data_IF_931129340394
#
_entry.id   IF_931129340394
#
_cell.length_a   1.000
_cell.length_b   1.000
_cell.length_c   1.000
_cell.angle_alpha   90.00
_cell.angle_beta   90.00
_cell.angle_gamma   90.00
#
_symmetry.space_group_name_H-M   'P 1'
#
loop_
_entity.id
_entity.type
_entity.pdbx_description
1 polymer ?
#
# COMPACT_ATOMS: atom_id res chain seq x y z
N UNK A 1 28.09 48.99 -56.83
CA UNK A 1 29.76 49.48 -55.69
C UNK A 1 29.61 50.07 -54.71
N UNK A 2 29.77 49.10 -53.86
CA UNK A 2 30.01 49.62 -52.17
C UNK A 2 29.95 51.17 -51.37
N UNK A 3 29.11 51.54 -50.88
CA UNK A 3 29.16 53.08 -50.10
C UNK A 3 29.19 52.53 -48.57
N UNK A 4 30.62 51.93 -47.94
CA UNK A 4 30.48 51.77 -46.35
C UNK A 4 31.33 52.82 -46.63
N UNK A 5 30.31 53.83 -45.95
CA UNK A 5 30.73 54.26 -44.45
C UNK A 5 31.17 53.85 -43.22
N UNK A 6 32.73 53.64 -43.30
CA UNK A 6 33.21 53.30 -41.90
C UNK A 6 33.44 54.52 -41.20
N UNK A 7 32.47 54.90 -40.18
CA UNK A 7 32.75 55.97 -39.40
C UNK A 7 33.60 55.61 -38.06
N UNK A 8 35.11 56.38 -38.32
CA UNK A 8 36.10 56.00 -37.89
C UNK A 8 35.44 56.81 -36.07
N UNK A 9 35.24 55.79 -34.98
CA UNK A 9 35.14 55.95 -33.77
C UNK A 9 36.41 56.81 -33.14
N UNK A 10 36.10 57.75 -32.72
CA UNK A 10 37.27 58.59 -31.93
C UNK A 10 37.86 58.04 -31.35
N UNK A 11 39.18 58.71 -30.89
CA UNK A 11 39.91 57.53 -29.90
C UNK A 11 39.38 58.06 -28.62
N UNK A 12 38.39 58.65 -28.10
CA UNK A 12 37.75 59.23 -27.06
C UNK A 12 36.46 57.92 -26.92
N UNK A 13 35.75 58.02 -27.89
CA UNK A 13 34.42 57.07 -28.21
C UNK A 13 35.12 55.86 -27.78
N UNK A 14 35.89 55.42 -28.17
CA UNK A 14 36.65 53.95 -28.49
C UNK A 14 37.45 53.88 -26.63
N UNK A 15 37.76 54.38 -26.23
CA UNK A 15 38.06 54.32 -24.73
C UNK A 15 36.79 54.54 -23.89
N UNK A 16 35.97 55.45 -24.29
CA UNK A 16 34.77 54.68 -23.27
C UNK A 16 33.89 54.04 -23.53
N UNK A 17 33.55 53.42 -24.59
CA UNK A 17 33.51 51.70 -25.36
C UNK A 17 33.96 50.94 -24.40
N UNK A 18 35.12 50.88 -23.79
CA UNK A 18 36.15 50.18 -23.47
C UNK A 18 36.06 50.58 -21.78
N UNK A 19 35.85 51.38 -21.15
CA UNK A 19 35.24 52.03 -19.58
C UNK A 19 33.92 51.14 -19.74
N UNK A 20 33.12 51.03 -20.34
CA UNK A 20 31.83 50.51 -20.18
C UNK A 20 31.77 49.18 -20.34
N UNK A 21 32.39 48.58 -21.22
CA UNK A 21 32.54 47.09 -21.38
C UNK A 21 33.56 46.37 -19.92
N UNK A 22 33.97 47.38 -19.71
CA UNK A 22 34.98 46.73 -18.39
C UNK A 22 33.78 46.99 -16.98
N UNK A 23 32.76 48.02 -17.28
CA UNK A 23 31.62 48.57 -16.14
C UNK A 23 30.78 46.99 -16.36
N UNK A 24 30.26 47.08 -17.83
CA UNK A 24 29.23 45.42 -17.91
C UNK A 24 29.83 44.54 -17.84
N UNK A 25 31.03 44.01 -17.69
CA UNK A 25 31.85 43.09 -17.38
C UNK A 25 32.34 42.58 -15.73
N UNK A 26 32.39 44.15 -14.98
CA UNK A 26 32.33 44.37 -13.42
C UNK A 26 31.30 43.72 -13.10
N UNK A 27 29.88 44.29 -13.59
CA UNK A 27 28.63 44.09 -13.20
C UNK A 27 28.39 42.86 -13.40
N UNK A 28 28.09 42.54 -14.38
CA UNK A 28 27.89 41.07 -15.04
C UNK A 28 28.44 39.72 -13.66
N UNK A 29 29.84 40.00 -13.84
CA UNK A 29 30.38 39.24 -12.96
C UNK A 29 30.50 39.38 -11.44
N UNK A 30 29.99 40.81 -10.89
CA UNK A 30 29.21 40.85 -9.58
C UNK A 30 27.72 40.69 -9.30
N UNK A 31 27.21 40.35 -10.36
CA UNK A 31 25.81 40.07 -10.24
C UNK A 31 25.16 38.33 -9.93
N UNK A 32 26.06 37.88 -9.79
CA UNK A 32 25.99 36.28 -8.76
C UNK A 32 26.82 36.27 -8.10
N UNK A 33 26.95 36.36 -6.89
CA UNK A 33 27.30 35.76 -5.42
C UNK A 33 27.09 33.98 -5.82
N UNK A 34 27.91 33.46 -5.90
CA UNK A 34 28.03 32.18 -5.51
C UNK A 34 27.14 31.97 -4.57
N UNK A 35 26.10 30.83 -4.58
CA UNK A 35 25.10 30.18 -3.76
C UNK A 35 26.20 29.48 -3.34
N UNK A 36 26.29 29.17 -2.54
CA UNK A 36 27.23 28.24 -0.89
C UNK A 36 26.08 27.28 -0.58
N UNK A 37 25.86 26.78 -1.31
CA UNK A 37 25.22 25.67 -1.58
C UNK A 37 25.39 24.46 -0.58
N UNK A 38 25.19 24.59 0.78
CA UNK A 38 25.60 23.69 1.64
C UNK A 38 25.51 22.20 1.64
N UNK A 39 25.82 21.53 0.70
CA UNK A 39 25.63 20.34 0.62
C UNK A 39 25.07 19.21 1.95
N UNK A 40 25.67 19.38 2.99
CA UNK A 40 25.58 18.80 4.34
C UNK A 40 24.21 18.37 4.27
N UNK A 41 23.37 19.91 4.39
CA UNK A 41 22.05 19.85 4.45
C UNK A 41 21.12 19.81 3.77
N UNK A 42 21.40 19.18 2.33
CA UNK A 42 20.76 18.77 1.30
C UNK A 42 20.53 17.57 1.74
N UNK A 43 21.86 17.06 1.93
CA UNK A 43 21.81 15.47 1.99
C UNK A 43 21.20 14.79 2.79
N UNK A 44 21.64 15.40 4.30
CA UNK A 44 21.03 15.47 5.59
C UNK A 44 19.32 15.27 5.23
N UNK A 45 18.77 16.20 4.81
CA UNK A 45 17.03 16.38 4.53
C UNK A 45 17.05 15.28 3.62
N UNK A 46 17.56 14.41 2.80
CA UNK A 46 16.96 13.43 1.81
C UNK A 46 17.23 12.27 2.97
N UNK A 47 18.17 11.85 3.55
CA UNK A 47 18.04 10.92 4.17
C UNK A 47 17.52 11.11 5.57
N UNK A 48 17.01 11.85 6.06
CA UNK A 48 16.05 11.91 6.75
C UNK A 48 14.76 11.80 6.35
N UNK A 49 13.95 11.95 5.11
CA UNK A 49 13.61 11.64 3.98
C UNK A 49 13.11 10.91 3.86
N UNK A 50 14.33 9.71 3.12
CA UNK A 50 14.28 8.62 3.10
C UNK A 50 13.78 7.37 4.64
N UNK A 51 14.43 7.79 6.06
CA UNK A 51 14.40 7.37 7.14
C UNK A 51 13.19 7.47 7.21
N UNK A 52 12.33 8.56 7.35
CA UNK A 52 11.14 8.91 7.74
C UNK A 52 10.16 7.77 6.81
N UNK A 53 10.39 7.44 4.94
CA UNK A 53 9.52 6.60 4.52
C UNK A 53 9.35 5.28 5.25
N UNK A 54 10.77 4.92 5.48
CA UNK A 54 11.02 3.38 5.78
C UNK A 54 10.41 2.96 7.18
N UNK A 55 10.50 4.35 7.89
CA UNK A 55 9.88 4.09 9.48
C UNK A 55 8.75 4.25 9.18
N UNK A 56 7.99 4.83 7.84
CA UNK A 56 6.22 5.59 7.69
C UNK A 56 5.73 3.40 7.46
N UNK A 57 6.94 2.67 6.83
CA UNK A 57 6.81 1.50 6.08
C UNK A 57 6.39 0.38 7.24
N UNK A 58 7.10 0.61 8.15
CA UNK A 58 7.22 -0.44 9.46
C UNK A 58 6.67 0.27 10.54
N UNK A 59 6.55 1.13 10.53
CA UNK A 59 5.01 1.85 11.70
C UNK A 59 3.43 1.44 11.20
N UNK A 60 3.31 1.23 9.74
CA UNK A 60 2.09 1.01 9.37
C UNK A 60 2.30 -1.26 10.00
N UNK A 61 2.79 -1.90 9.72
CA UNK A 61 2.97 -3.21 9.86
C UNK A 61 3.08 -3.41 11.22
N UNK A 62 3.38 -2.78 12.19
CA UNK A 62 3.95 -2.48 13.63
C UNK A 62 2.28 -2.42 14.02
N UNK A 63 2.03 -1.48 13.86
CA UNK A 63 0.58 -0.53 14.59
C UNK A 63 -0.24 -1.80 14.28
N UNK A 64 -0.76 -2.44 13.01
CA UNK A 64 -1.34 -3.63 12.36
C UNK A 64 -1.18 -4.88 13.24
N UNK A 65 0.34 -5.05 13.49
CA UNK A 65 0.26 -6.03 13.88
C UNK A 65 0.24 -5.93 15.68
N UNK A 66 0.37 -5.07 16.15
CA UNK A 66 0.26 -4.40 17.61
C UNK A 66 -1.50 -4.70 17.88
N UNK A 67 -2.05 -4.41 16.67
CA UNK A 67 -3.83 -4.06 16.66
C UNK A 67 -4.05 -5.95 16.33
N UNK A 68 -3.65 -6.44 16.45
CA UNK A 68 -4.17 -7.88 16.02
C UNK A 68 -3.54 -8.72 17.21
N UNK A 69 -2.53 -8.33 17.89
CA UNK A 69 -1.94 -9.05 18.99
C UNK A 69 -2.51 -9.10 19.98
N UNK A 70 -2.75 -7.26 20.38
CA UNK A 70 -3.36 -6.99 21.49
C UNK A 70 -4.62 -6.30 22.51
N UNK A 71 -5.42 -6.48 20.72
CA UNK A 71 -6.92 -6.02 20.48
C UNK A 71 -7.95 -7.62 19.77
N UNK A 72 -8.34 -7.53 21.50
CA UNK A 72 -8.93 -9.51 21.06
C UNK A 72 -10.54 -8.95 20.21
N UNK A 73 -10.85 -7.84 19.95
CA UNK A 73 -11.83 -7.57 19.85
C UNK A 73 -11.30 -7.36 18.19
N UNK A 74 -10.18 -6.50 17.78
CA UNK A 74 -10.01 -6.38 16.14
C UNK A 74 -9.82 -7.71 16.22
N UNK A 75 -8.96 -8.73 16.32
CA UNK A 75 -8.67 -10.08 15.59
C UNK A 75 -9.96 -10.91 16.01
N UNK A 76 -10.65 -10.62 16.44
CA UNK A 76 -12.48 -11.36 16.24
C UNK A 76 -13.14 -10.75 15.18
N UNK A 77 -12.81 -9.35 14.57
CA UNK A 77 -13.77 -8.96 13.97
C UNK A 77 -13.01 -9.15 12.57
N UNK A 78 -11.42 -9.54 12.52
CA UNK A 78 -11.35 -10.03 11.31
C UNK A 78 -11.72 -11.37 11.22
N UNK A 79 -11.45 -12.28 11.97
CA UNK A 79 -11.69 -13.69 11.59
C UNK A 79 -13.29 -14.19 11.77
N UNK A 80 -13.90 -13.26 12.30
CA UNK A 80 -14.92 -13.72 13.02
C UNK A 80 -16.13 -14.10 11.69
N UNK A 81 -15.73 -13.05 10.52
CA UNK A 81 -16.88 -13.31 9.12
C UNK A 81 -16.04 -14.64 8.51
N UNK A 82 -14.71 -15.23 8.64
CA UNK A 82 -14.23 -16.60 7.99
C UNK A 82 -15.80 -17.92 8.40
N UNK A 83 -15.96 -17.31 9.61
CA UNK A 83 -17.23 -18.86 10.15
C UNK A 83 -18.20 -18.87 8.41
N UNK A 84 -18.58 -18.08 7.89
CA UNK A 84 -19.68 -17.86 6.78
C UNK A 84 -18.65 -17.79 5.56
N UNK A 85 -17.93 -17.69 5.25
CA UNK A 85 -17.04 -17.79 4.42
C UNK A 85 -17.02 -19.81 3.70
N UNK A 86 -17.80 -19.86 2.51
CA UNK A 86 -17.74 -21.03 1.62
C UNK A 86 -16.31 -21.80 1.72
N UNK A 87 -15.31 -21.38 1.43
CA UNK A 87 -13.68 -21.91 1.07
C UNK A 87 -13.45 -22.39 2.51
N UNK A 88 -13.67 -21.56 3.86
CA UNK A 88 -13.19 -22.42 4.86
C UNK A 88 -14.21 -23.15 5.55
N UNK A 89 -15.57 -23.01 5.41
CA UNK A 89 -16.67 -24.15 5.76
C UNK A 89 -16.31 -25.35 5.37
N UNK A 90 -16.01 -25.30 3.67
CA UNK A 90 -15.92 -26.50 3.20
C UNK A 90 -14.05 -27.30 3.88
N UNK A 91 -13.65 -26.60 3.64
CA UNK A 91 -12.15 -26.99 4.38
C UNK A 91 -12.12 -27.46 5.83
N UNK A 92 -13.37 -27.12 6.70
CA UNK A 92 -13.20 -27.38 7.92
C UNK A 92 -13.80 -28.63 7.81
N UNK A 93 -14.97 -28.84 7.15
CA UNK A 93 -15.92 -29.97 6.84
C UNK A 93 -15.05 -31.29 6.16
N UNK A 94 -14.36 -30.68 5.61
CA UNK A 94 -13.52 -32.55 4.83
C UNK A 94 -12.58 -32.58 6.14
N UNK A 95 -11.73 -31.57 6.69
CA UNK A 95 -10.77 -31.67 7.51
C UNK A 95 -11.76 -32.54 8.88
N UNK A 96 -12.75 -32.11 9.54
CA UNK A 96 -13.37 -33.06 10.50
C UNK A 96 -13.98 -34.31 9.61
N UNK A 97 -14.54 -34.34 8.44
CA UNK A 97 -14.82 -35.72 8.12
C UNK A 97 -13.48 -36.52 7.85
N UNK A 98 -12.58 -36.03 7.52
CA UNK A 98 -11.16 -37.20 7.10
C UNK A 98 -10.83 -37.30 8.82
N UNK A 99 -10.77 -37.03 9.89
CA UNK A 99 -10.77 -36.90 11.36
C UNK A 99 -11.98 -38.17 11.76
N UNK A 100 -12.88 -37.71 11.63
CA UNK A 100 -13.95 -38.50 11.97
C UNK A 100 -13.46 -40.09 11.64
N UNK A 101 -13.45 -40.13 9.92
CA UNK A 101 -13.22 -41.43 9.68
C UNK A 101 -11.83 -41.93 9.39
N UNK A 102 -11.03 -41.35 10.22
CA UNK A 102 -9.67 -42.19 10.74
C UNK A 102 -9.64 -42.71 12.12
N UNK A 103 -10.50 -42.59 12.72
CA UNK A 103 -10.76 -43.41 13.88
C UNK A 103 -11.94 -44.48 13.24
N UNK A 104 -12.61 -44.44 12.07
CA UNK A 104 -13.38 -45.66 11.51
C UNK A 104 -12.39 -46.71 10.96
N UNK A 105 -12.10 -47.74 11.15
CA UNK A 105 -11.63 -48.40 10.42
C UNK A 105 -12.73 -49.39 9.52
N UNK A 106 -12.94 -48.93 8.45
CA UNK A 106 -14.00 -49.87 7.56
C UNK A 106 -13.53 -50.91 7.16
N UNK A 107 -12.18 -50.89 6.51
CA UNK A 107 -12.35 -51.93 6.13
C UNK A 107 -12.35 -53.07 7.01
N UNK A 108 -11.80 -53.21 8.26
CA UNK A 108 -12.04 -53.97 9.42
C UNK A 108 -13.03 -54.41 9.97
N UNK A 109 -14.19 -53.57 9.51
CA UNK A 109 -15.47 -53.92 9.46
C UNK A 109 -16.02 -54.00 8.44
N UNK A 110 -15.98 -54.14 7.28
CA UNK A 110 -16.28 -55.11 6.09
C UNK A 110 -15.65 -56.23 6.45
N UNK A 111 -14.48 -56.57 6.51
CA UNK A 111 -13.27 -57.42 6.71
C UNK A 111 -14.26 -58.49 7.68
N UNK A 112 -14.52 -57.79 8.63
CA UNK A 112 -15.17 -58.55 9.79
C UNK A 112 -17.00 -59.38 9.13
N UNK A 113 -17.43 -58.24 8.60
CA UNK A 113 -18.94 -58.81 7.67
C UNK A 113 -18.43 -60.23 6.09
N UNK A 114 -17.56 -60.16 5.95
CA UNK A 114 -17.06 -60.60 5.03
C UNK A 114 -16.37 -62.11 5.60
N UNK A 115 -16.07 -62.09 7.08
CA UNK A 115 -15.70 -63.16 7.39
C UNK A 115 -16.38 -64.31 7.80
N UNK A 116 -17.25 -63.55 8.62
CA UNK A 116 -18.75 -63.72 8.88
C UNK A 116 -19.57 -64.59 7.86
N UNK A 117 -19.33 -64.00 6.85
CA UNK A 117 -20.76 -64.32 5.78
C UNK A 117 -19.86 -65.48 5.11
N UNK A 118 -18.36 -65.94 5.00
CA UNK A 118 -17.63 -67.00 4.38
C UNK A 118 -18.26 -67.86 5.26
N UNK A 119 -18.06 -68.05 6.76
CA UNK A 119 -18.32 -68.92 7.85
C UNK A 119 -19.75 -69.67 7.80
N UNK A 120 -20.79 -68.73 7.00
CA UNK A 120 -22.02 -69.36 6.95
C UNK A 120 -22.81 -70.00 5.68
N UNK A 121 -21.23 -70.26 5.10
CA UNK A 121 -21.03 -70.81 3.59
C UNK A 121 -22.21 -70.26 2.32
N UNK A 122 -21.93 -69.00 2.51
CA UNK A 122 -22.27 -68.15 1.39
C UNK A 122 -21.49 -68.32 0.11
N UNK A 123 -21.50 -68.39 -1.38
CA UNK A 123 -21.04 -69.03 -2.11
C UNK A 123 -19.85 -67.84 -2.93
N UNK A 124 -18.53 -68.01 -3.05
CA UNK A 124 -17.50 -67.27 -3.52
C UNK A 124 -17.57 -66.25 -3.83
N UNK A 125 -18.17 -66.41 -5.07
CA UNK A 125 -18.84 -64.83 -5.72
C UNK A 125 -19.15 -63.92 -5.32
N UNK A 126 -20.31 -64.30 -4.01
CA UNK A 126 -20.63 -63.32 -2.76
C UNK A 126 -20.19 -62.19 -2.12
N UNK A 127 -18.36 -63.51 -1.40
CA UNK A 127 -17.63 -62.70 -0.66
C UNK A 127 -17.20 -61.74 -1.60
N UNK A 128 -16.44 -61.98 -2.94
CA UNK A 128 -15.94 -61.42 -3.59
C UNK A 128 -16.63 -60.28 -3.75
N UNK A 129 -18.29 -60.01 -4.36
CA UNK A 129 -18.65 -58.95 -4.67
C UNK A 129 -18.56 -57.60 -3.49
N UNK A 130 -18.59 -58.53 -1.98
CA UNK A 130 -18.40 -58.09 -0.84
C UNK A 130 -17.36 -57.32 -0.44
N UNK A 131 -16.00 -57.72 -0.91
CA UNK A 131 -15.20 -57.52 -0.67
C UNK A 131 -14.83 -55.74 -1.69
N UNK A 132 -15.41 -56.55 -3.14
CA UNK A 132 -15.20 -55.23 -3.74
C UNK A 132 -16.33 -53.80 -3.08
N UNK A 133 -17.24 -53.77 -2.06
CA UNK A 133 -17.25 -52.54 -1.73
C UNK A 133 -17.27 -52.00 -0.97
N UNK A 134 -15.97 -51.97 -0.62
CA UNK A 134 -14.76 -51.41 0.59
C UNK A 134 -14.86 -50.10 -0.26
N UNK A 135 -14.64 -49.91 -1.65
CA UNK A 135 -14.61 -48.54 -1.81
C UNK A 135 -15.75 -47.63 -2.20
N UNK A 136 -16.95 -48.61 -2.41
CA UNK A 136 -18.16 -47.64 -2.56
C UNK A 136 -19.08 -47.65 -0.58
N UNK A 137 -18.81 -47.86 -0.12
CA UNK A 137 -18.93 -48.27 1.81
C UNK A 137 -18.17 -47.06 2.28
N UNK A 138 -17.20 -47.07 1.91
CA UNK A 138 -15.87 -46.21 2.42
C UNK A 138 -16.33 -44.67 1.69
N UNK A 139 -17.12 -44.30 0.39
CA UNK A 139 -17.46 -43.19 -0.14
C UNK A 139 -18.79 -42.76 0.56
N UNK A 140 -19.35 -44.17 0.94
CA UNK A 140 -20.64 -43.36 0.80
C UNK A 140 -20.97 -43.13 2.50
N UNK A 141 -20.12 -43.73 3.12
CA UNK A 141 -19.51 -43.50 4.81
C UNK A 141 -19.20 -41.72 4.48
N UNK A 142 -17.89 -41.71 3.80
CA UNK A 142 -17.66 -40.33 3.35
C UNK A 142 -18.57 -39.18 3.51
N UNK A 143 -19.61 -39.65 2.58
CA UNK A 143 -20.31 -38.29 2.20
C UNK A 143 -21.49 -37.98 2.77
N UNK A 144 -22.09 -39.09 3.39
CA UNK A 144 -22.99 -39.21 4.85
C UNK A 144 -22.49 -38.34 5.88
N UNK A 145 -21.24 -38.25 6.59
CA UNK A 145 -20.80 -37.60 7.35
C UNK A 145 -20.06 -36.45 6.92
N UNK A 146 -19.82 -36.00 5.84
CA UNK A 146 -19.75 -35.04 5.12
C UNK A 146 -20.61 -34.44 5.15
N UNK A 147 -22.15 -34.52 4.79
CA UNK A 147 -23.50 -33.91 4.53
C UNK A 147 -23.45 -33.93 5.88
N UNK A 148 -23.75 -34.74 7.19
CA UNK A 148 -23.60 -34.02 8.42
C UNK A 148 -22.85 -32.81 8.99
N UNK A 149 -21.77 -32.62 8.75
CA UNK A 149 -20.69 -32.51 9.12
C UNK A 149 -20.52 -30.82 8.25
N UNK A 150 -21.11 -30.59 7.61
CA UNK A 150 -21.93 -29.47 6.34
C UNK A 150 -22.64 -28.67 6.88
N UNK A 151 -23.66 -29.41 7.27
CA UNK A 151 -25.13 -29.18 7.93
C UNK A 151 -24.94 -27.97 9.04
N UNK A 152 -24.04 -28.59 9.98
CA UNK A 152 -23.13 -28.54 11.40
C UNK A 152 -22.54 -26.77 11.25
N UNK A 153 -21.17 -27.11 10.22
CA UNK A 153 -20.54 -25.82 9.98
C UNK A 153 -21.49 -25.05 9.11
N UNK A 154 -22.04 -24.95 8.21
CA UNK A 154 -23.27 -24.18 7.62
C UNK A 154 -23.99 -23.54 8.43
N UNK A 155 -23.97 -23.92 9.89
CA UNK A 155 -25.20 -23.25 10.58
C UNK A 155 -25.01 -21.96 11.22
N UNK A 156 -26.34 -20.80 11.98
CA UNK A 156 -25.40 -20.06 12.40
C UNK A 156 -25.16 -20.35 14.03
N UNK A 157 -25.46 -21.11 14.51
CA UNK A 157 -24.92 -21.92 15.66
C UNK A 157 -23.33 -21.51 15.37
N UNK A 158 -22.45 -21.96 14.75
CA UNK A 158 -21.16 -23.09 14.16
C UNK A 158 -20.74 -21.38 14.09
N UNK A 159 -21.24 -20.08 13.48
CA UNK A 159 -20.67 -18.80 13.61
C UNK A 159 -20.48 -18.30 14.80
N UNK A 160 -21.49 -18.52 16.13
CA UNK A 160 -21.51 -18.06 17.19
C UNK A 160 -20.14 -18.90 17.99
N UNK A 161 -20.32 -19.42 17.69
CA UNK A 161 -19.31 -20.74 18.47
C UNK A 161 -17.79 -20.88 17.96
N UNK A 162 -17.73 -20.41 16.53
CA UNK A 162 -16.82 -20.14 15.94
C UNK A 162 -16.14 -18.63 16.79
N UNK A 163 -17.08 -17.45 17.00
CA UNK A 163 -16.46 -16.16 17.35
C UNK A 163 -16.09 -16.22 18.91
N UNK A 164 -17.04 -17.16 19.46
CA UNK A 164 -16.49 -16.96 20.85
C UNK A 164 -15.10 -18.09 20.92
N UNK A 165 -15.15 -19.10 20.44
CA UNK A 165 -13.96 -19.96 20.87
C UNK A 165 -12.73 -19.12 20.41
N UNK A 166 -12.41 -18.62 19.46
CA UNK A 166 -11.72 -17.44 19.05
C UNK A 166 -11.40 -16.35 19.68
N UNK A 167 -12.48 -15.50 20.23
CA UNK A 167 -12.80 -14.40 21.34
C UNK A 167 -11.66 -14.89 22.85
N UNK A 168 -12.17 -16.41 23.28
CA UNK A 168 -11.93 -16.95 24.23
C UNK A 168 -10.05 -17.40 23.74
N UNK A 169 -10.06 -18.21 22.80
CA UNK A 169 -8.61 -18.71 22.62
C UNK A 169 -7.29 -17.08 22.85
N UNK A 170 -7.60 -15.50 21.81
CA UNK A 170 -7.10 -14.87 21.75
C UNK A 170 -6.58 -14.28 23.23
N UNK A 171 -7.79 -14.35 24.15
CA UNK A 171 -7.81 -13.62 25.58
C UNK A 171 -6.78 -14.60 26.24
N UNK A 172 -7.18 -15.64 26.04
CA UNK A 172 -5.95 -16.68 27.30
C UNK A 172 -4.60 -16.68 26.88
N UNK A 173 -4.44 -15.86 25.57
CA UNK A 173 -3.34 -15.57 24.74
C UNK A 173 -2.35 -14.31 24.57
N UNK A 174 -3.33 -13.73 24.69
CA UNK A 174 -2.67 -11.77 25.50
C UNK A 174 -2.49 -11.65 27.02
N UNK A 175 -3.37 -12.64 27.86
CA UNK A 175 -3.09 -12.93 29.09
C UNK A 175 -1.88 -13.52 29.45
N UNK A 176 -1.75 -14.54 28.50
CA UNK A 176 -0.22 -15.12 28.71
C UNK A 176 1.04 -14.03 28.41
N UNK A 177 0.89 -13.85 27.25
CA UNK A 177 2.04 -12.65 26.93
C UNK A 177 2.06 -11.46 27.65
N UNK A 178 0.92 -10.81 28.14
CA UNK A 178 0.89 -9.33 28.72
C UNK A 178 1.31 -9.58 30.27
N UNK A 179 1.19 -11.08 30.82
CA UNK A 179 1.40 -11.04 32.53
C UNK A 179 0.09 -10.73 33.29
N UNK A 180 -0.58 -9.53 32.42
CA UNK A 180 -1.97 -9.12 33.51
C UNK A 180 -2.78 -10.09 34.33
N UNK A 181 -2.47 -11.62 34.20
CA UNK A 181 -3.13 -12.54 35.12
C UNK A 181 -3.08 -12.15 36.89
N UNK A 182 -3.94 -11.72 37.78
CA UNK A 182 -4.18 -11.30 39.09
C UNK A 182 -4.90 -12.63 39.62
N UNK A 183 -5.51 -13.58 38.73
CA UNK A 183 -5.54 -14.52 39.39
C UNK A 183 -5.30 -16.26 38.52
N UNK A 184 -4.22 -16.86 39.05
CA UNK A 184 -4.46 -18.52 38.77
C UNK A 184 -3.91 -18.99 37.43
N UNK A 185 -2.60 -18.58 37.23
CA UNK A 185 -1.31 -18.77 36.14
C UNK A 185 -0.75 -19.39 37.35
N UNK A 186 -0.54 -20.82 37.51
CA UNK A 186 0.99 -21.62 38.29
C UNK A 186 1.94 -21.33 37.56
N UNK A 187 2.67 -20.68 37.46
CA UNK A 187 4.39 -20.89 37.29
C UNK A 187 4.92 -22.27 37.62
N UNK A 188 4.47 -23.28 37.43
CA UNK A 188 5.55 -24.30 37.19
C UNK A 188 6.44 -24.38 36.20
N UNK A 189 7.69 -24.33 36.39
CA UNK A 189 8.56 -24.61 35.85
C UNK A 189 8.63 -23.52 34.05
N UNK A 190 8.29 -22.44 34.61
CA UNK A 190 8.82 -21.64 33.36
C UNK A 190 7.85 -21.74 31.78
N UNK A 191 6.61 -22.71 31.94
CA UNK A 191 5.37 -22.83 31.23
C UNK A 191 4.39 -22.15 31.71
N UNK A 192 3.98 -21.37 30.09
CA UNK A 192 3.08 -21.23 30.12
C UNK A 192 1.60 -22.58 29.70
N UNK A 193 0.70 -22.72 30.85
CA UNK A 193 0.06 -24.11 30.41
C UNK A 193 -1.81 -23.03 30.17
N UNK A 194 -2.01 -23.27 29.12
CA UNK A 194 -3.28 -22.44 29.21
C UNK A 194 -4.56 -24.35 28.91
N UNK A 195 -5.40 -24.48 30.09
CA UNK A 195 -6.25 -25.62 29.86
C UNK A 195 -6.96 -25.19 28.93
N UNK A 196 -7.30 -25.97 27.93
CA UNK A 196 -8.56 -25.99 26.76
C UNK A 196 -9.40 -26.81 27.18
N UNK A 197 -9.32 -27.23 28.45
CA UNK A 197 -10.18 -28.12 28.80
C UNK A 197 -11.54 -27.41 28.55
N UNK A 198 -11.47 -26.31 29.74
CA UNK A 198 -13.20 -25.17 29.66
C UNK A 198 -13.61 -25.15 28.22
N UNK A 199 -12.86 -24.84 26.93
CA UNK A 199 -13.27 -24.82 25.77
C UNK A 199 -13.60 -25.93 24.93
N UNK A 200 -13.09 -27.15 25.30
CA UNK A 200 -13.56 -28.52 24.10
C UNK A 200 -15.07 -28.66 25.40
N UNK A 201 -14.92 -28.96 26.72
CA UNK A 201 -16.48 -29.07 27.33
C UNK A 201 -17.31 -28.10 26.68
N UNK A 202 -17.14 -26.61 26.33
CA UNK A 202 -18.61 -25.84 25.95
C UNK A 202 -18.87 -26.16 24.62
N UNK A 203 -17.38 -26.60 23.72
CA UNK A 203 -17.49 -26.97 22.46
C UNK A 203 -18.48 -28.45 22.19
N UNK A 204 -18.25 -29.40 22.74
CA UNK A 204 -18.97 -30.53 22.79
C UNK A 204 -20.47 -30.30 23.94
N UNK A 205 -20.51 -29.60 24.80
CA UNK A 205 -21.95 -29.19 24.96
C UNK A 205 -23.06 -28.50 23.97
N UNK A 206 -22.08 -27.47 23.25
CA UNK A 206 -23.33 -26.54 22.27
C UNK A 206 -23.16 -27.87 21.01
N UNK A 207 -22.15 -28.74 20.48
CA UNK A 207 -22.64 -29.45 19.36
C UNK A 207 -23.59 -30.65 19.86
N UNK A 208 -23.58 -31.68 21.24
CA UNK A 208 -25.41 -32.10 21.48
C UNK A 208 -26.13 -31.53 22.01
N UNK A 209 -26.01 -30.17 22.41
CA UNK A 209 -27.62 -29.15 21.91
C UNK A 209 -27.83 -28.65 20.70
N UNK A 210 -26.89 -28.55 19.76
CA UNK A 210 -27.30 -28.60 18.44
C UNK A 210 -27.68 -30.15 17.77
N UNK A 211 -27.88 -30.93 18.74
CA UNK A 211 -28.45 -32.23 18.35
C UNK A 211 -27.52 -33.31 17.50
N UNK A 212 -25.95 -33.02 17.34
CA UNK A 212 -24.75 -33.71 17.46
C UNK A 212 -24.35 -35.16 18.48
N UNK A 213 -25.32 -35.64 18.65
CA UNK A 213 -25.28 -36.72 19.62
C UNK A 213 -24.26 -37.79 20.17
N UNK A 214 -22.98 -37.76 18.45
CA UNK A 214 -21.64 -38.48 18.82
C UNK A 214 -20.63 -37.72 19.75
N UNK A 215 -20.78 -36.35 20.06
CA UNK A 215 -19.96 -35.55 20.82
C UNK A 215 -20.27 -35.38 21.85
N UNK A 216 -21.10 -36.28 22.36
CA UNK A 216 -21.05 -36.65 24.19
C UNK A 216 -20.24 -37.35 24.44
N UNK A 217 -19.91 -38.49 23.11
CA UNK A 217 -18.36 -39.60 23.44
C UNK A 217 -17.00 -39.07 23.46
N UNK A 218 -17.21 -37.85 22.97
CA UNK A 218 -15.21 -37.07 23.00
C UNK A 218 -14.85 -37.73 24.70
N UNK A 219 -14.15 -37.69 25.03
CA UNK A 219 -13.67 -37.58 26.26
C UNK A 219 -13.55 -36.41 26.73
N UNK A 220 -13.70 -36.02 27.80
CA UNK A 220 -12.98 -34.75 28.67
C UNK A 220 -11.49 -35.11 28.68
N UNK A 221 -11.00 -34.11 27.59
CA UNK A 221 -9.69 -33.49 27.58
C UNK A 221 -9.13 -32.44 28.43
N UNK A 222 -9.04 -33.07 29.99
CA UNK A 222 -7.91 -32.43 30.65
C UNK A 222 -6.33 -32.33 30.51
N UNK A 223 -5.97 -31.99 29.37
CA UNK A 223 -4.87 -32.26 28.79
C UNK A 223 -4.06 -30.59 28.72
N UNK A 224 -2.92 -30.58 29.29
CA UNK A 224 -2.16 -29.29 29.42
C UNK A 224 -1.80 -29.21 28.40
N UNK A 225 -2.58 -28.74 27.01
CA UNK A 225 -2.12 -28.40 25.84
C UNK A 225 -0.53 -27.39 25.74
N UNK A 226 0.40 -27.10 25.61
CA UNK A 226 1.50 -27.42 25.07
C UNK A 226 1.52 -26.40 23.85
N UNK A 227 0.54 -25.40 23.97
CA UNK A 227 0.82 -24.95 22.26
C UNK A 227 2.16 -24.03 22.21
N UNK A 228 2.91 -23.70 23.04
CA UNK A 228 4.18 -23.54 22.60
C UNK A 228 5.33 -24.31 23.71
N UNK A 229 6.11 -24.81 22.40
CA UNK A 229 7.92 -25.64 23.13
C UNK A 229 8.50 -24.49 23.76
N UNK A 230 9.03 -24.61 25.01
CA UNK A 230 9.35 -23.60 25.83
C UNK A 230 10.89 -22.31 25.66
N UNK A 231 11.50 -22.90 24.40
CA UNK A 231 12.42 -22.27 24.61
C UNK A 231 12.26 -20.90 23.49
N UNK A 232 11.34 -20.42 22.63
CA UNK A 232 10.77 -19.02 21.73
C UNK A 232 10.11 -18.48 22.76
N UNK A 233 9.63 -19.06 23.89
CA UNK A 233 8.55 -17.70 24.97
C UNK A 233 9.06 -16.54 25.20
N UNK A 234 10.50 -16.94 25.82
CA UNK A 234 11.18 -15.25 25.78
C UNK A 234 11.66 -14.80 24.55
N UNK A 235 11.80 -15.18 23.52
CA UNK A 235 11.85 -13.91 22.46
C UNK A 235 10.36 -13.86 21.74
N UNK A 236 9.66 -14.73 21.81
CA UNK A 236 8.05 -13.91 21.59
C UNK A 236 7.56 -12.97 22.70
N UNK A 237 7.68 -12.95 24.12
CA UNK A 237 7.70 -11.59 25.11
C UNK A 237 8.57 -10.78 24.34
N UNK A 238 9.85 -10.78 24.18
CA UNK A 238 10.42 -9.97 23.60
C UNK A 238 10.00 -9.12 22.51
N UNK A 239 9.57 -10.02 21.52
CA UNK A 239 9.25 -9.22 20.02
C UNK A 239 7.77 -8.82 20.63
N UNK A 240 6.84 -9.17 21.15
CA UNK A 240 5.66 -8.55 21.72
C UNK A 240 5.94 -7.32 22.57
N UNK A 241 7.10 -7.40 23.06
CA UNK A 241 7.23 -5.92 24.07
C UNK A 241 7.74 -4.72 22.94
N UNK A 242 8.78 -5.46 22.29
CA UNK A 242 8.85 -4.42 20.99
C UNK A 242 8.12 -3.69 20.10
N UNK A 243 7.46 -4.29 20.05
CA UNK A 243 6.15 -4.37 18.66
C UNK A 243 5.06 -3.69 19.62
N UNK A 244 4.96 -3.63 21.25
CA UNK A 244 4.12 -2.43 21.80
C UNK A 244 4.98 -1.11 21.78
N UNK A 245 6.46 -1.19 22.07
CA UNK A 245 6.41 0.35 22.17
C UNK A 245 6.64 1.20 20.75
N UNK A 246 7.00 0.00 19.65
CA UNK A 246 6.98 0.58 17.98
C UNK A 246 5.42 0.52 17.86
N UNK A 247 4.72 -0.05 18.23
CA UNK A 247 3.30 -0.13 17.69
C UNK A 247 2.40 1.55 17.83
N UNK A 248 2.92 1.93 19.13
CA UNK A 248 2.60 2.79 19.83
C UNK A 248 2.84 4.47 19.22
N UNK A 249 4.75 4.33 19.40
CA UNK A 249 5.20 5.05 19.23
C UNK A 249 5.79 5.50 17.84
N UNK A 250 6.19 4.41 17.15
CA UNK A 250 6.96 4.43 15.45
C UNK A 250 6.04 5.39 14.63
N UNK A 251 4.05 5.39 14.76
CA UNK A 251 3.45 6.42 14.05
C UNK A 251 4.12 7.47 14.66
N UNK A 252 4.58 8.13 15.82
CA UNK A 252 5.03 9.29 16.17
C UNK A 252 6.35 9.59 15.45
N UNK A 253 7.42 9.09 15.89
CA UNK A 253 8.51 9.06 15.80
C UNK A 253 8.81 9.24 13.67
N UNK A 254 8.27 8.93 13.20
CA UNK A 254 8.31 8.15 11.70
C UNK A 254 8.09 10.30 11.60
N UNK A 255 7.06 10.71 11.53
CA UNK A 255 6.31 11.94 11.57
C UNK A 255 7.19 13.17 12.44
N UNK A 256 7.76 12.74 13.12
CA UNK A 256 8.64 13.65 14.07
C UNK A 256 10.37 14.03 12.79
N UNK A 257 10.33 12.92 12.35
CA UNK A 257 11.67 12.62 11.46
C UNK A 257 11.36 13.01 10.06
N UNK A 258 10.33 12.71 10.16
CA UNK A 258 9.94 13.37 8.63
C UNK A 258 9.85 14.68 8.48
N UNK A 259 9.21 15.83 9.90
CA UNK A 259 9.17 17.08 9.88
C UNK A 259 10.71 17.74 10.05
N UNK A 260 11.05 16.77 10.90
CA UNK A 260 12.84 17.05 11.28
C UNK A 260 13.21 17.29 9.42
N UNK A 261 13.09 16.63 8.74
CA UNK A 261 13.88 16.39 7.51
C UNK A 261 13.42 17.43 6.36
N UNK A 262 11.92 17.39 6.33
CA UNK A 262 11.60 19.09 6.27
C UNK A 262 11.97 20.35 6.37
N UNK A 263 12.61 20.50 7.90
CA UNK A 263 12.92 21.37 9.20
C UNK A 263 14.14 21.81 8.07
N UNK A 264 14.85 20.63 7.95
CA UNK A 264 16.39 21.16 7.73
C UNK A 264 17.07 21.60 6.31
N UNK A 265 15.46 21.27 5.78
CA UNK A 265 15.59 21.05 4.04
C UNK A 265 15.95 22.99 3.71
N UNK A 266 16.61 23.23 3.05
CA UNK A 266 16.98 24.54 2.51
C UNK A 266 15.45 25.38 1.49
N UNK A 267 14.84 24.05 1.07
CA UNK A 267 13.43 24.35 0.25
C UNK A 267 12.48 23.59 1.09
N UNK A 268 11.58 23.82 2.22
CA UNK A 268 10.96 23.29 3.32
C UNK A 268 9.42 22.72 2.17
N UNK A 269 9.16 23.45 1.26
CA UNK A 269 7.95 23.03 0.55
C UNK A 269 8.61 21.77 -0.92
N UNK A 270 9.89 21.78 -1.44
CA UNK A 270 10.15 20.32 -2.19
C UNK A 270 10.76 19.19 -1.26
N UNK A 271 10.72 19.51 0.08
CA UNK A 271 11.03 18.50 1.19
C UNK A 271 9.67 17.89 1.42
N UNK A 272 8.79 18.48 2.03
CA UNK A 272 7.14 18.36 1.66
C UNK A 272 6.77 17.36 1.24
N UNK A 273 6.92 17.66 -0.12
CA UNK A 273 6.47 16.82 -1.55
C UNK A 273 7.37 15.43 -1.69
N UNK A 274 8.75 16.06 -1.42
CA UNK A 274 9.28 15.01 -1.53
C UNK A 274 9.13 13.78 -0.38
N UNK A 275 9.02 14.02 0.77
CA UNK A 275 8.49 13.56 1.94
C UNK A 275 6.99 12.71 1.55
N UNK A 276 6.12 13.48 1.12
CA UNK A 276 5.17 12.63 1.06
C UNK A 276 5.10 11.52 0.03
N UNK A 277 5.68 12.19 -1.25
CA UNK A 277 5.80 11.45 -2.36
C UNK A 277 6.89 9.78 -2.01
N UNK A 278 7.47 10.30 -1.11
CA UNK A 278 8.78 8.69 -0.06
C UNK A 278 7.83 8.07 0.39
N UNK A 279 6.54 8.73 1.15
CA UNK A 279 5.56 7.88 1.97
C UNK A 279 4.50 6.79 1.16
N UNK A 280 4.49 8.04 0.35
CA UNK A 280 3.49 7.32 -1.07
C UNK A 280 4.04 6.14 -1.58
N UNK A 281 5.37 5.87 -2.01
CA UNK A 281 5.95 5.25 -3.08
C UNK A 281 6.44 3.77 -2.13
N UNK A 282 6.41 4.37 -0.30
CA UNK A 282 6.57 3.20 0.26
C UNK A 282 5.56 2.53 0.87
N UNK A 283 4.29 3.22 0.85
CA UNK A 283 3.20 2.39 1.04
C UNK A 283 2.77 1.63 -0.44
N UNK A 284 2.94 1.95 -1.58
CA UNK A 284 3.03 1.23 -2.89
C UNK A 284 3.78 -0.45 -2.74
N UNK A 285 5.03 0.01 -2.22
CA UNK A 285 5.96 -0.97 -2.22
C UNK A 285 5.36 -1.83 -0.91
N UNK A 286 5.19 -1.60 -0.07
CA UNK A 286 3.82 -2.34 0.71
C UNK A 286 3.02 -3.24 0.32
N UNK A 287 1.97 -2.37 -0.51
CA UNK A 287 0.86 -3.27 -0.94
C UNK A 287 1.62 -4.11 -1.83
N UNK A 288 2.58 -4.02 -2.65
CA UNK A 288 2.70 -4.68 -3.73
C UNK A 288 3.65 -6.22 -2.88
N UNK A 289 4.01 -6.11 -1.46
CA UNK A 289 4.86 -6.71 -1.26
C UNK A 289 3.32 -7.60 0.19
N UNK A 290 2.61 -7.17 0.21
CA UNK A 290 1.40 -8.02 0.68
C UNK A 290 1.00 -8.35 -0.55
N UNK A 291 0.91 -8.38 -1.57
CA UNK A 291 0.43 -9.44 -2.79
C UNK A 291 1.32 -10.39 -3.01
N UNK A 292 2.74 -10.16 -3.50
CA UNK A 292 3.93 -10.98 -3.55
C UNK A 292 3.38 -11.74 -2.36
N UNK A 293 3.44 -11.94 -1.56
CA UNK A 293 3.50 -12.44 -0.19
C UNK A 293 2.45 -13.79 -0.18
N UNK A 294 1.07 -13.01 -0.73
CA UNK A 294 -0.21 -13.75 -0.67
C UNK A 294 0.41 -15.34 -1.74
N UNK A 295 0.90 -14.75 -2.58
CA UNK A 295 1.58 -15.88 -3.66
C UNK A 295 2.40 -16.86 -3.07
N UNK A 296 3.51 -16.59 -3.01
CA UNK A 296 4.17 -17.16 -1.80
C UNK A 296 3.66 -18.09 -0.59
N UNK A 297 2.94 -17.08 0.26
CA UNK A 297 2.15 -18.42 0.95
C UNK A 297 1.83 -19.48 0.33
N UNK A 298 0.92 -19.24 -0.82
CA UNK A 298 -0.20 -20.57 -1.18
C UNK A 298 0.76 -21.02 -1.98
N UNK A 299 1.57 -20.62 -2.22
CA UNK A 299 2.87 -21.92 -2.96
C UNK A 299 3.43 -23.07 -2.06
N UNK A 300 3.79 -22.47 -0.69
CA UNK A 300 4.23 -23.12 -0.06
C UNK A 300 3.63 -23.78 1.45
N UNK A 301 2.33 -24.22 0.89
CA UNK A 301 1.07 -24.79 1.91
C UNK A 301 1.09 -26.22 1.98
N UNK A 302 1.34 -27.04 2.96
CA UNK A 302 1.32 -28.41 3.19
C UNK A 302 0.63 -29.34 2.34
N UNK A 303 1.02 -29.98 2.09
CA UNK A 303 -0.14 -30.90 0.80
C UNK A 303 -1.41 -31.52 1.86
N UNK A 304 -2.51 -31.66 1.46
CA UNK A 304 -3.47 -31.58 1.89
C UNK A 304 -4.18 -30.55 2.31
N UNK A 305 -3.59 -29.20 2.16
CA UNK A 305 -4.34 -27.59 2.72
C UNK A 305 -5.32 -27.34 1.54
N UNK A 306 -6.33 -27.05 1.64
CA UNK A 306 -7.20 -25.85 0.76
C UNK A 306 -6.31 -24.37 1.03
N UNK A 307 -6.34 -24.47 -0.75
CA UNK A 307 -5.57 -23.19 -1.16
C UNK A 307 -6.67 -22.11 -0.75
N UNK A 308 -7.79 -22.05 -1.40
CA UNK A 308 -8.62 -21.19 -1.70
C UNK A 308 -9.43 -20.74 0.50
N UNK A 309 -9.28 -21.90 0.91
CA UNK A 309 -9.88 -21.57 2.64
C UNK A 309 -8.26 -20.49 2.91
N UNK A 310 -7.05 -21.35 2.59
CA UNK A 310 -6.01 -20.28 3.06
C UNK A 310 -5.66 -19.05 2.63
N UNK A 311 -5.73 -18.90 1.00
CA UNK A 311 -6.17 -17.30 0.57
C UNK A 311 -7.11 -16.76 1.25
N UNK A 312 -8.45 -16.91 1.69
CA UNK A 312 -9.64 -16.36 2.02
C UNK A 312 -9.35 -16.05 3.75
N UNK A 313 -8.67 -16.39 4.72
CA UNK A 313 -7.80 -16.51 5.83
C UNK A 313 -6.78 -15.38 5.73
N UNK A 314 -5.98 -15.43 4.57
CA UNK A 314 -5.03 -14.32 4.61
C UNK A 314 -5.35 -13.04 3.94
N UNK A 315 -6.38 -13.02 3.43
CA UNK A 315 -7.12 -12.00 2.82
C UNK A 315 -7.88 -11.13 4.05
N UNK A 316 -8.42 -12.12 4.62
CA UNK A 316 -9.06 -11.16 6.17
C UNK A 316 -8.19 -10.78 6.81
N UNK A 317 -6.92 -11.09 7.06
CA UNK A 317 -5.81 -10.90 7.95
C UNK A 317 -5.13 -9.37 7.68
N UNK A 318 -4.63 -9.64 6.14
CA UNK A 318 -4.33 -8.54 6.24
C UNK A 318 -5.21 -7.12 5.38
N UNK A 319 -6.88 -7.63 5.55
CA UNK A 319 -7.77 -6.40 5.30
C UNK A 319 -7.74 -5.49 5.72
N UNK A 320 -7.47 -5.36 6.97
CA UNK A 320 -7.24 -3.85 7.53
C UNK A 320 -5.70 -3.23 7.25
N UNK A 321 -4.94 -4.02 7.07
CA UNK A 321 -3.25 -3.62 6.91
C UNK A 321 -3.46 -2.96 5.49
N UNK A 322 -4.13 -3.57 4.41
CA UNK A 322 -4.17 -3.03 3.35
C UNK A 322 -5.40 -1.41 3.19
N UNK A 323 -5.90 -1.65 3.88
CA UNK A 323 -6.78 -0.39 4.32
C UNK A 323 -6.02 1.02 5.01
N UNK A 324 -5.58 0.54 5.82
CA UNK A 324 -4.14 1.36 6.38
C UNK A 324 -3.26 1.73 5.40
N UNK A 325 -3.29 0.96 4.50
CA UNK A 325 -1.68 1.12 3.11
C UNK A 325 -2.71 2.25 2.69
N UNK A 326 -3.69 1.96 2.28
CA UNK A 326 -3.94 2.71 1.07
C UNK A 326 -4.82 4.21 1.93
N UNK A 327 -5.40 4.56 2.70
CA UNK A 327 -5.34 5.36 3.16
C UNK A 327 -3.72 6.39 3.44
N UNK A 328 -3.50 5.77 4.37
CA UNK A 328 -1.92 6.52 4.07
C UNK A 328 -1.30 7.01 3.12
N UNK A 329 -1.21 5.67 2.32
CA UNK A 329 -0.79 6.29 1.06
C UNK A 329 -1.57 7.59 0.25
N UNK A 330 -3.26 7.47 0.26
CA UNK A 330 -4.06 8.65 0.07
C UNK A 330 -3.66 10.02 1.04
N UNK A 331 -3.12 9.65 1.89
CA UNK A 331 -3.30 11.03 2.70
C UNK A 331 -1.44 11.57 2.49
N UNK A 332 -0.88 10.77 2.03
CA UNK A 332 0.52 11.13 1.45
C UNK A 332 0.20 12.07 0.00
N UNK A 333 -0.11 11.71 -0.63
CA UNK A 333 -0.79 11.68 -1.82
C UNK A 333 -1.17 13.16 -1.89
N UNK A 334 -2.34 13.24 -0.91
CA UNK A 334 -3.13 15.15 -1.19
C UNK A 334 -2.28 15.69 -0.34
N UNK A 335 -0.89 15.11 0.73
CA UNK A 335 -0.25 15.67 1.46
C UNK A 335 0.53 16.93 0.26
N UNK A 336 1.21 15.67 -0.84
CA UNK A 336 2.25 16.48 -1.83
C UNK A 336 1.05 17.33 -2.96
N UNK A 337 0.26 16.75 -3.44
CA UNK A 337 -1.11 17.42 -4.18
C UNK A 337 -0.89 19.19 -3.07
N UNK A 338 -1.40 19.33 -2.07
CA UNK A 338 -1.71 20.00 -1.15
C UNK A 338 -0.56 21.29 -1.04
N UNK A 339 0.65 21.11 -0.98
CA UNK A 339 2.13 21.45 -0.73
C UNK A 339 2.17 22.02 -2.24
N UNK A 340 1.99 21.27 -3.11
CA UNK A 340 2.14 21.45 -4.49
C UNK A 340 1.77 23.01 -5.13
N UNK A 341 0.43 22.78 -4.36
CA UNK A 341 -0.81 24.03 -5.08
C UNK A 341 -0.83 25.26 -3.87
N UNK A 342 -0.42 25.19 -2.82
CA UNK A 342 -0.05 26.32 -1.79
C UNK A 342 1.09 27.03 -2.07
N UNK A 343 2.13 26.66 -2.87
CA UNK A 343 3.12 27.66 -2.96
C UNK A 343 3.27 28.22 -3.89
N UNK A 344 3.89 29.73 -4.13
CA UNK A 344 4.06 30.53 -4.91
C UNK A 344 5.36 29.64 -5.73
N UNK A 345 4.62 29.31 -7.07
CA UNK A 345 5.64 28.90 -8.26
C UNK A 345 6.63 29.57 -8.95
N UNK A 346 7.32 29.84 -8.25
CA UNK A 346 8.75 30.86 -8.63
C UNK A 346 9.90 29.29 -9.45
N UNK A 347 9.17 28.36 -9.55
CA UNK A 347 9.38 27.41 -10.39
C UNK A 347 9.27 27.66 -12.37
N UNK A 348 8.95 29.06 -12.06
CA UNK A 348 8.62 29.38 -13.57
C UNK A 348 9.64 29.84 -14.23
N UNK A 349 10.60 30.51 -13.47
CA UNK A 349 12.21 31.23 -13.93
C UNK A 349 12.98 30.47 -14.10
N UNK A 350 13.14 29.26 -13.08
CA UNK A 350 14.96 28.34 -13.48
C UNK A 350 14.51 27.28 -14.15
N UNK A 351 13.26 26.30 -14.28
CA UNK A 351 13.16 25.76 -15.62
C UNK A 351 13.09 26.42 -16.88
N UNK A 352 13.39 27.74 -17.46
CA UNK A 352 13.34 28.14 -18.96
C UNK A 352 14.35 28.44 -19.65
N UNK A 353 15.65 27.58 -18.92
CA UNK A 353 16.79 28.25 -19.40
C UNK A 353 17.62 26.31 -19.68
N UNK A 354 17.09 25.69 -19.12
CA UNK A 354 17.38 24.39 -19.49
C UNK A 354 16.79 23.39 -20.95
N UNK A 355 15.34 23.19 -20.37
CA UNK A 355 14.18 22.80 -21.04
C UNK A 355 13.82 23.49 -22.27
N UNK A 356 13.94 24.44 -22.60
CA UNK A 356 13.48 25.56 -23.85
C UNK A 356 15.06 25.26 -25.01
N UNK A 357 15.94 24.65 -25.09
CA UNK A 357 17.24 24.41 -25.75
C UNK A 357 16.70 23.04 -26.68
N UNK A 358 16.14 22.16 -25.84
CA UNK A 358 16.27 20.87 -25.97
C UNK A 358 14.51 20.44 -26.81
N UNK A 359 13.67 21.13 -26.00
CA UNK A 359 12.28 21.15 -26.12
C UNK A 359 11.53 22.12 -27.61
N UNK A 360 12.34 23.15 -27.46
CA UNK A 360 12.93 24.16 -28.88
C UNK A 360 12.77 23.45 -29.94
N UNK A 361 14.17 22.71 -29.94
CA UNK A 361 14.52 22.19 -31.01
C UNK A 361 13.57 21.16 -31.68
N UNK A 362 12.65 20.41 -30.61
CA UNK A 362 11.47 19.10 -30.81
C UNK A 362 10.34 20.10 -31.62
N UNK A 363 10.08 21.34 -30.83
CA UNK A 363 8.72 22.44 -31.40
C UNK A 363 8.88 23.19 -32.68
N UNK A 364 10.11 23.18 -33.03
CA UNK A 364 10.73 23.87 -34.27
C UNK A 364 10.94 23.02 -35.52
N UNK A 365 11.14 21.65 -35.20
CA UNK A 365 10.99 20.87 -36.02
C UNK A 365 9.51 20.27 -36.21
N UNK A 366 8.68 20.49 -35.10
CA UNK A 366 7.14 20.38 -35.65
C UNK A 366 6.58 21.08 -36.29
N UNK A 367 6.58 22.09 -36.10
CA UNK A 367 6.27 23.28 -36.81
C UNK A 367 6.90 23.48 -38.09
N UNK A 368 7.69 22.51 -38.59
CA UNK A 368 8.79 22.74 -39.93
C UNK A 368 7.57 21.75 -40.58
N UNK A 369 6.89 20.78 -39.84
CA UNK A 369 5.84 20.11 -40.20
C UNK A 369 4.33 20.06 -40.30
N UNK A 370 4.53 21.57 -40.08
CA UNK A 370 3.06 22.20 -39.47
C UNK A 370 1.80 22.22 -38.89
N UNK A 371 2.55 21.30 -37.97
CA UNK A 371 1.34 21.11 -36.65
C UNK A 371 1.56 22.26 -35.78
N UNK A 372 0.47 23.27 -35.94
CA UNK A 372 0.36 24.51 -34.74
C UNK A 372 -0.44 23.81 -33.95
N UNK A 373 -0.24 24.02 -32.84
CA UNK A 373 -1.19 23.26 -31.59
C UNK A 373 -1.92 24.99 -31.31
N UNK A 374 -3.05 25.29 -32.07
CA UNK A 374 -3.89 26.06 -32.16
C UNK A 374 -4.43 26.00 -30.22
N UNK A 375 -5.85 26.70 -30.88
CA UNK A 375 -6.30 26.96 -29.92
C UNK A 375 -6.81 25.98 -28.38
N UNK A 376 -6.28 24.82 -28.16
CA UNK A 376 -6.01 24.35 -27.27
C UNK A 376 -4.96 24.19 -25.97
N UNK A 377 -4.12 24.50 -26.84
CA UNK A 377 -2.39 24.93 -26.05
C UNK A 377 -2.72 26.31 -25.54
N UNK A 378 -3.52 27.49 -26.05
CA UNK A 378 -4.13 28.48 -24.80
C UNK A 378 -4.89 27.35 -23.68
N UNK A 379 -6.11 26.99 -23.95
CA UNK A 379 -7.04 26.28 -23.12
C UNK A 379 -5.99 25.88 -21.62
N UNK A 380 -5.58 24.77 -22.06
CA UNK A 380 -4.77 24.15 -21.17
C UNK A 380 -3.86 25.10 -20.65
N UNK A 381 -2.85 26.26 -20.97
CA UNK A 381 -1.96 27.03 -20.28
C UNK A 381 -2.85 28.10 -19.27
N UNK A 382 -4.02 28.37 -19.84
CA UNK A 382 -5.39 28.84 -19.00
C UNK A 382 -5.79 28.37 -17.31
N UNK A 383 -6.08 26.70 -17.84
CA UNK A 383 -6.11 25.66 -16.70
C UNK A 383 -5.40 24.55 -16.21
N UNK A 384 -4.27 25.46 -16.81
CA UNK A 384 -3.10 24.69 -16.40
C UNK A 384 -2.96 23.87 -14.92
N UNK A 385 -3.54 24.49 -13.87
CA UNK A 385 -3.89 24.02 -12.42
C UNK A 385 -4.63 23.02 -12.38
N UNK A 386 -5.96 23.29 -12.58
CA UNK A 386 -7.05 22.68 -12.65
C UNK A 386 -7.22 21.23 -13.61
N UNK A 387 -6.37 21.11 -14.60
CA UNK A 387 -5.84 20.34 -15.81
C UNK A 387 -4.90 19.14 -14.68
N UNK A 388 -4.29 19.55 -13.68
CA UNK A 388 -3.32 18.72 -13.30
C UNK A 388 -3.76 17.94 -12.15
N UNK A 389 -5.00 19.11 -11.09
CA UNK A 389 -5.84 18.22 -10.23
C UNK A 389 -6.94 17.67 -10.91
N UNK A 390 -7.53 18.06 -11.74
CA UNK A 390 -8.34 16.46 -11.83
C UNK A 390 -7.52 15.56 -12.65
N UNK A 391 -6.43 15.30 -13.38
CA UNK A 391 -5.77 14.21 -13.51
C UNK A 391 -5.70 13.23 -12.33
N UNK A 392 -5.10 14.15 -11.21
CA UNK A 392 -4.39 13.37 -9.58
C UNK A 392 -5.89 12.95 -9.33
N UNK A 393 -7.04 14.30 -8.87
CA UNK A 393 -8.20 13.47 -8.28
C UNK A 393 -8.75 11.91 -9.39
N UNK A 394 -8.81 12.00 -10.44
CA UNK A 394 -8.89 11.22 -11.40
C UNK A 394 -8.39 9.85 -10.80
N UNK A 395 -6.65 9.77 -10.75
CA UNK A 395 -6.11 8.89 -9.98
C UNK A 395 -6.30 8.12 -8.82
N UNK A 396 -6.35 9.30 -7.97
CA UNK A 396 -6.84 8.99 -6.61
C UNK A 396 -8.18 8.18 -6.41
N UNK A 397 -9.54 9.11 -7.09
CA UNK A 397 -10.51 8.70 -7.46
C UNK A 397 -10.29 6.69 -8.34
N UNK A 398 -9.87 6.77 -9.10
CA UNK A 398 -9.81 5.14 -9.84
C UNK A 398 -9.00 4.65 -8.64
N UNK A 399 -7.97 4.80 -8.14
CA UNK A 399 -7.31 3.83 -6.71
C UNK A 399 -8.40 3.54 -5.04
N UNK A 400 -9.30 4.65 -5.11
CA UNK A 400 -10.22 4.48 -4.29
C UNK A 400 -11.20 3.86 -4.69
N UNK A 401 -11.99 4.35 -5.86
CA UNK A 401 -13.10 3.32 -6.21
C UNK A 401 -13.11 1.77 -6.33
N UNK A 402 -11.93 1.61 -6.96
CA UNK A 402 -11.53 0.23 -7.21
C UNK A 402 -11.94 -1.12 -5.82
N UNK A 403 -12.44 -1.70 -6.24
CA UNK A 403 -12.56 -2.84 -4.72
C UNK A 403 -11.69 -4.35 -5.32
N UNK A 404 -11.08 -4.13 -6.26
CA UNK A 404 -9.88 -4.75 -6.79
C UNK A 404 -8.83 -4.08 -7.30
N UNK A 405 -8.09 -3.76 -7.07
CA UNK A 405 -6.51 -3.13 -7.40
C UNK A 405 -6.12 -4.30 -7.72
N UNK A 406 -5.85 -4.74 -8.81
CA UNK A 406 -4.57 -5.54 -9.11
C UNK A 406 -3.18 -4.96 -9.46
N UNK A 407 -2.08 -5.67 -9.23
CA UNK A 407 -0.96 -5.00 -9.22
C UNK A 407 -0.54 -3.83 -10.67
N UNK A 408 -1.48 -4.54 -11.98
CA UNK A 408 -1.08 -4.10 -13.21
C UNK A 408 -1.64 -2.89 -13.30
N UNK A 409 -3.17 -2.33 -12.09
CA UNK A 409 -4.07 -1.43 -12.16
C UNK A 409 -3.05 -0.36 -11.75
N UNK A 410 -2.45 -0.68 -10.65
CA UNK A 410 -1.86 0.70 -9.57
C UNK A 410 -0.45 1.00 -10.66
N UNK A 411 0.25 0.20 -10.93
CA UNK A 411 1.43 0.75 -11.96
C UNK A 411 0.74 1.33 -13.10
N UNK A 412 -0.15 0.74 -14.11
CA UNK A 412 -1.11 1.96 -15.13
C UNK A 412 -1.26 2.94 -15.02
N UNK A 413 -2.08 2.98 -13.54
CA UNK A 413 -2.53 4.11 -13.38
C UNK A 413 -1.59 5.62 -13.14
N UNK A 414 -0.21 4.60 -12.44
CA UNK A 414 0.93 5.49 -11.95
C UNK A 414 1.69 6.03 -13.69
N UNK A 415 1.77 4.78 -14.02
CA UNK A 415 2.46 5.92 -15.71
C UNK A 415 1.33 6.69 -16.11
N UNK A 416 -0.35 6.26 -16.48
CA UNK A 416 -0.61 6.95 -16.71
C UNK A 416 -1.03 8.79 -15.86
N UNK A 417 -0.62 8.99 -15.18
CA UNK A 417 -0.33 9.48 -14.11
C UNK A 417 0.40 10.58 -14.86
N UNK A 418 1.66 9.85 -14.81
CA UNK A 418 2.47 10.48 -15.46
C UNK A 418 3.17 11.33 -16.94
N UNK A 419 2.44 9.86 -17.80
CA UNK A 419 1.74 10.58 -19.37
C UNK A 419 0.88 11.48 -19.35
N UNK A 420 -0.06 11.78 -18.41
CA UNK A 420 -1.17 12.46 -18.56
C UNK A 420 -0.23 14.20 -17.76
N UNK A 421 0.74 14.04 -16.66
CA UNK A 421 1.09 15.22 -16.83
C UNK A 421 2.20 15.71 -17.75
N UNK A 422 2.55 14.90 -18.44
CA UNK A 422 3.43 14.71 -19.65
C UNK A 422 3.22 15.79 -20.49
N UNK A 423 1.91 15.00 -20.94
CA UNK A 423 1.23 15.60 -22.46
C UNK A 423 0.42 17.24 -22.03
N UNK A 424 0.08 17.51 -20.61
CA UNK A 424 -0.63 18.84 -19.93
C UNK A 424 0.76 19.06 -20.00
N UNK A 425 1.91 19.07 -19.81
CA UNK A 425 3.41 20.23 -19.90
C UNK A 425 3.61 20.77 -21.67
N UNK A 426 3.40 19.58 -22.27
CA UNK A 426 3.62 19.20 -24.00
C UNK A 426 2.88 20.67 -24.32
N UNK A 427 1.29 20.54 -23.94
CA UNK A 427 0.45 20.93 -24.40
C UNK A 427 0.15 22.50 -24.19
N UNK A 428 1.47 23.02 -23.53
CA UNK A 428 1.36 24.15 -22.73
C UNK A 428 1.96 25.42 -23.93
N UNK A 429 1.11 26.25 -24.41
CA UNK A 429 1.38 27.10 -25.05
C UNK A 429 1.71 28.98 -24.64
N UNK A 430 2.37 29.63 -23.99
CA UNK A 430 2.70 30.68 -23.24
C UNK A 430 2.89 31.71 -24.09
N UNK A 431 2.08 31.42 -25.50
CA UNK A 431 2.61 32.69 -26.60
C UNK A 431 1.66 33.55 -25.85
N UNK A 432 2.38 35.14 -25.99
CA UNK A 432 1.18 36.63 -25.60
C UNK A 432 0.23 36.54 -26.85
N UNK A 433 -0.78 37.50 -27.04
CA UNK A 433 -1.77 37.73 -28.06
C UNK A 433 -0.47 38.47 -28.46
N UNK A 434 -1.11 38.51 -30.56
CA UNK A 434 -0.09 38.67 -31.36
C UNK A 434 -0.77 40.88 -30.70
N UNK A 435 0.51 41.58 -30.41
CA UNK A 435 0.41 42.79 -30.30
C UNK A 435 -0.50 43.56 -31.80
N UNK A 436 -1.39 43.66 -30.97
CA UNK A 436 -2.33 44.98 -32.04
C UNK A 436 -1.60 45.85 -33.06
N UNK A 437 -1.41 45.60 -33.77
CA UNK A 437 -0.98 47.32 -34.80
C UNK A 437 -0.34 48.38 -34.23
N UNK A 438 0.74 48.00 -34.03
CA UNK A 438 1.94 49.44 -33.50
C UNK A 438 1.80 50.20 -34.82
N UNK A 439 1.28 51.68 -34.85
CA UNK A 439 0.63 52.71 -35.70
C UNK A 439 1.99 53.32 -36.15
N UNK A 440 2.39 53.71 -37.39
CA UNK A 440 3.71 54.26 -38.08
C UNK A 440 3.98 55.19 -37.09
N UNK A 441 5.08 55.68 -36.85
CA UNK A 441 5.94 57.14 -36.69
C UNK A 441 5.31 58.27 -36.90
N UNK A 442 4.98 59.34 -36.49
CA UNK A 442 4.15 60.00 -36.86
C UNK A 442 5.61 61.29 -37.11
N UNK A 443 5.53 61.96 -38.17
CA UNK A 443 6.82 62.63 -38.67
C UNK A 443 6.83 63.74 -37.08
N UNK A 444 8.28 64.30 -37.18
CA UNK A 444 9.53 64.84 -36.51
C UNK A 444 8.78 66.30 -36.52
N UNK A 445 9.12 67.34 -35.22
CA UNK A 445 8.27 68.54 -34.89
C UNK A 445 9.74 69.58 -35.58
N UNK A 446 9.31 70.27 -36.35
CA UNK A 446 9.70 71.51 -37.13
C UNK A 446 10.85 71.86 -36.57
N UNK A 447 11.85 72.25 -36.85
CA UNK A 447 13.21 72.81 -36.37
C UNK A 447 13.28 74.32 -36.39
N UNK A 448 13.22 75.14 -34.98
CA UNK A 448 12.83 76.42 -34.80
C UNK A 448 14.09 77.00 -35.36
N UNK A 449 13.70 78.06 -36.25
CA UNK A 449 14.70 79.04 -36.87
C UNK A 449 15.16 80.36 -36.07
N UNK A 450 16.29 80.72 -36.17
CA UNK A 450 16.48 81.73 -35.61
C UNK A 450 16.85 82.88 -36.31
N UNK A 451 16.27 84.28 -35.96
CA UNK A 451 16.76 85.48 -36.29
C UNK A 451 15.40 86.44 -35.60
N UNK A 452 16.30 87.46 -34.81
CA UNK A 452 16.28 88.89 -35.02
C UNK A 452 15.29 89.43 -34.31
N UNK A 453 15.47 89.64 -32.86
CA UNK A 453 15.51 91.47 -32.05
C UNK A 453 14.35 92.13 -32.88
N UNK A 454 13.66 93.02 -31.73
CA UNK A 454 13.59 94.59 -31.71
C UNK A 454 12.45 95.09 -31.90
N UNK A 455 11.15 95.62 -30.96
CA UNK A 455 10.60 96.80 -30.93
C UNK A 455 9.27 97.12 -31.85
N UNK A 456 8.49 97.36 -31.62
CA UNK A 456 7.05 98.46 -32.22
C UNK A 456 5.92 97.00 -32.77
#
# INVERSE_FOLDING_TARGET
>A
MSDTGDEELSARERDELDELRSRVTALEGAATPPRRHHPFRSIGSVLLILLAALLSLLSVVAVWANSIVQDTDRYVATVGPLASDPDVQQAVTNRVTDAVLSHVDVKALVGQLTDAASEQGVPPRAAELLKNLDGPIESGLKQLVSGAVERVVTSSAFEKVWVEANRRAHSALDEALTGQSDAAVQLKDNQVVIDIGPIVEQVKTRLVDAGFSPAAKIPEVHTDFVVFASKEIGEVKTYVRVLEILGGWLPLIALLVAAAGVYVAFNRRHALIGAALAVFAAMVILGIALTVARDVYLDHLPPGTSQAAAGTVYDALIKFLRAGVRALGAAALFTAAGAFLAGPSRIAVLTRTGCRRSIGSLRDVAASAGFRTGPVGRFVHRHKRWIGVVILVVAAVVLFTWHYPTTAVVVWTAVITLVALAIREFLDDPSPPPAGSAAPPGPPPPAGSPTDAAAR
#
